data_IF_100474285974
#
_entry.id   IF_100474285974
#
_cell.length_a   1.000
_cell.length_b   1.000
_cell.length_c   1.000
_cell.angle_alpha   90.00
_cell.angle_beta   90.00
_cell.angle_gamma   90.00
#
_symmetry.space_group_name_H-M   'P 1'
#
loop_
_entity.id
_entity.type
_entity.pdbx_description
1 polymer ?
#
# COMPACT_ATOMS: atom_id res chain seq x y z
N UNK A 1 -56.24 34.39 -55.59
CA UNK A 1 -55.87 32.66 -55.48
C UNK A 1 -54.69 32.37 -55.46
N UNK A 2 -53.75 32.20 -54.80
CA UNK A 2 -53.47 30.92 -53.77
C UNK A 2 -53.07 29.82 -54.72
N UNK A 3 -51.57 29.76 -54.32
CA UNK A 3 -51.16 28.18 -54.19
C UNK A 3 -50.27 27.96 -53.06
N UNK A 4 -49.87 27.83 -52.08
CA UNK A 4 -48.68 27.11 -51.55
C UNK A 4 -48.29 25.43 -52.12
N UNK A 5 -47.12 25.27 -51.95
CA UNK A 5 -46.71 24.15 -50.98
C UNK A 5 -44.72 23.90 -51.10
N UNK A 6 -44.63 22.67 -50.14
CA UNK A 6 -44.72 22.13 -49.04
C UNK A 6 -43.24 22.90 -48.20
N UNK A 7 -43.63 22.11 -46.60
CA UNK A 7 -42.30 22.30 -46.02
C UNK A 7 -41.55 20.86 -45.40
N UNK A 8 -40.67 20.87 -44.64
CA UNK A 8 -40.18 19.59 -44.34
C UNK A 8 -39.29 18.67 -45.29
N UNK A 9 -38.54 19.14 -45.47
CA UNK A 9 -37.13 17.74 -44.81
C UNK A 9 -35.60 18.41 -44.90
N UNK A 10 -35.05 17.87 -43.80
CA UNK A 10 -33.35 18.06 -43.77
C UNK A 10 -33.11 19.35 -42.78
N UNK A 11 -33.60 19.07 -41.70
CA UNK A 11 -32.71 19.42 -40.31
C UNK A 11 -33.26 18.73 -39.59
N UNK A 12 -32.72 17.67 -39.40
CA UNK A 12 -33.31 16.48 -38.51
C UNK A 12 -32.16 15.18 -38.24
N UNK A 13 -30.88 16.09 -38.00
CA UNK A 13 -29.78 15.16 -37.67
C UNK A 13 -28.27 15.55 -37.05
N UNK A 14 -28.38 16.89 -36.65
CA UNK A 14 -27.56 17.06 -35.98
C UNK A 14 -27.65 17.10 -34.27
N UNK A 15 -28.82 17.22 -33.81
CA UNK A 15 -29.28 17.22 -32.27
C UNK A 15 -29.08 16.21 -31.70
N UNK A 16 -28.89 14.64 -32.38
CA UNK A 16 -28.94 13.28 -31.17
C UNK A 16 -27.89 12.74 -30.87
N UNK A 17 -26.65 13.48 -31.14
CA UNK A 17 -25.22 13.37 -30.83
C UNK A 17 -24.69 13.79 -29.64
N UNK A 18 -25.44 14.95 -29.22
CA UNK A 18 -24.65 15.53 -28.18
C UNK A 18 -25.62 15.22 -26.38
N UNK A 19 -25.86 14.09 -26.93
CA UNK A 19 -26.40 13.76 -25.45
C UNK A 19 -26.26 12.05 -24.99
N UNK A 20 -25.26 11.14 -26.20
CA UNK A 20 -24.94 10.34 -25.73
C UNK A 20 -23.50 9.94 -25.25
N UNK A 21 -22.87 11.03 -25.43
CA UNK A 21 -21.77 11.33 -25.10
C UNK A 21 -21.51 11.29 -23.32
N UNK A 22 -23.19 12.05 -22.81
CA UNK A 22 -23.39 12.66 -21.42
C UNK A 22 -23.48 11.83 -20.56
N UNK A 23 -24.24 10.50 -21.52
CA UNK A 23 -25.13 9.08 -20.43
C UNK A 23 -23.94 7.93 -20.62
N UNK A 24 -23.31 7.95 -21.82
CA UNK A 24 -21.73 7.46 -21.70
C UNK A 24 -20.67 7.56 -20.60
N UNK A 25 -20.71 9.09 -20.39
CA UNK A 25 -20.04 9.10 -18.98
C UNK A 25 -20.59 8.79 -18.06
N UNK A 26 -21.95 9.30 -17.57
CA UNK A 26 -22.50 8.55 -16.46
C UNK A 26 -22.39 7.15 -16.03
N UNK A 27 -22.23 6.23 -17.03
CA UNK A 27 -22.06 5.11 -16.99
C UNK A 27 -20.64 4.46 -17.05
N UNK A 28 -19.67 5.21 -17.41
CA UNK A 28 -18.33 5.33 -17.44
C UNK A 28 -17.84 5.93 -15.78
N UNK A 29 -18.53 6.53 -15.48
CA UNK A 29 -18.38 6.63 -14.01
C UNK A 29 -19.20 5.96 -12.99
N UNK A 30 -19.86 5.04 -13.37
CA UNK A 30 -20.48 3.91 -12.43
C UNK A 30 -19.21 3.03 -12.23
N UNK A 31 -18.52 2.73 -13.18
CA UNK A 31 -17.48 1.94 -13.55
C UNK A 31 -16.22 2.12 -13.18
N UNK A 32 -16.36 3.40 -12.25
CA UNK A 32 -15.07 4.08 -11.34
C UNK A 32 -14.93 3.33 -9.76
N UNK A 33 -13.90 2.63 -9.74
CA UNK A 33 -13.37 2.12 -8.60
C UNK A 33 -12.95 3.36 -7.44
N UNK A 34 -12.94 4.78 -7.79
CA UNK A 34 -13.37 5.43 -6.49
C UNK A 34 -14.64 5.56 -5.83
N UNK A 35 -14.20 4.85 -4.86
CA UNK A 35 -15.23 4.70 -3.76
C UNK A 35 -15.31 6.06 -2.75
N UNK A 36 -14.49 6.85 -3.06
CA UNK A 36 -14.95 8.10 -2.38
C UNK A 36 -16.13 9.17 -2.84
N UNK A 37 -16.87 9.08 -4.13
CA UNK A 37 -17.88 9.72 -4.95
C UNK A 37 -18.55 8.99 -5.05
N UNK A 38 -19.33 7.82 -4.31
CA UNK A 38 -20.01 6.81 -4.29
C UNK A 38 -20.58 6.58 -2.19
N UNK A 39 -19.44 6.52 -1.78
CA UNK A 39 -19.82 6.33 -0.33
C UNK A 39 -20.80 7.53 0.54
N UNK A 40 -22.13 6.95 1.06
CA UNK A 40 -23.12 8.29 2.00
C UNK A 40 -22.35 8.69 3.02
N UNK A 41 -22.11 9.37 3.43
CA UNK A 41 -21.44 10.15 3.98
C UNK A 41 -22.70 10.66 5.35
N UNK A 42 -22.69 10.20 6.08
CA UNK A 42 -23.70 10.65 6.96
C UNK A 42 -23.68 11.66 7.82
N UNK A 43 -24.21 12.64 8.75
CA UNK A 43 -23.95 13.76 8.93
C UNK A 43 -22.80 14.10 10.41
N UNK A 44 -22.48 12.89 10.81
CA UNK A 44 -21.61 12.31 11.87
C UNK A 44 -20.43 11.78 11.52
N UNK A 45 -20.29 11.41 10.38
CA UNK A 45 -19.07 11.18 9.38
C UNK A 45 -17.72 11.67 9.52
N UNK A 46 -16.62 10.88 9.36
CA UNK A 46 -15.45 11.92 9.79
C UNK A 46 -15.38 12.58 8.50
N UNK A 47 -15.60 12.27 7.07
CA UNK A 47 -15.55 13.37 6.09
C UNK A 47 -15.98 14.78 6.45
N UNK A 48 -17.74 14.87 7.15
CA UNK A 48 -18.39 15.91 6.94
C UNK A 48 -17.31 16.77 8.04
N UNK A 49 -17.27 15.79 9.34
CA UNK A 49 -16.44 16.91 10.14
C UNK A 49 -15.08 17.48 9.51
N UNK A 50 -14.50 16.77 8.86
CA UNK A 50 -13.43 17.29 8.08
C UNK A 50 -13.70 18.53 7.26
N UNK A 51 -14.91 18.16 6.49
CA UNK A 51 -14.96 19.44 5.75
C UNK A 51 -15.20 20.52 6.11
N UNK A 52 -16.36 20.46 6.91
CA UNK A 52 -16.56 21.25 8.19
C UNK A 52 -15.41 22.30 8.38
N UNK A 53 -14.60 20.97 9.28
CA UNK A 53 -13.16 22.14 9.54
C UNK A 53 -12.38 22.72 8.53
N UNK A 54 -12.59 22.12 7.28
CA UNK A 54 -11.73 22.94 6.38
C UNK A 54 -12.07 24.21 6.17
N UNK A 55 -13.78 24.04 5.98
CA UNK A 55 -14.67 25.38 5.74
C UNK A 55 -14.28 26.45 6.76
N UNK A 56 -14.04 26.32 8.37
CA UNK A 56 -13.70 27.20 8.88
C UNK A 56 -12.52 27.40 9.17
N UNK A 57 -11.34 26.88 8.55
CA UNK A 57 -10.02 26.86 8.76
C UNK A 57 -10.16 27.96 7.51
N UNK A 58 -10.51 27.78 6.39
CA UNK A 58 -10.75 28.50 4.93
C UNK A 58 -11.35 30.45 5.10
N UNK A 59 -12.08 29.91 6.40
CA UNK A 59 -12.98 31.90 6.91
C UNK A 59 -12.01 32.29 7.70
N UNK A 60 -11.30 31.58 8.63
CA UNK A 60 -10.24 32.06 9.38
C UNK A 60 -8.79 32.74 8.86
N UNK A 61 -8.14 31.69 8.26
CA UNK A 61 -6.67 31.44 7.45
C UNK A 61 -6.38 32.31 5.80
N UNK A 62 -8.05 31.75 5.49
CA UNK A 62 -7.92 32.31 3.85
C UNK A 62 -7.06 30.75 2.81
N UNK A 63 -7.46 31.18 2.16
CA UNK A 63 -6.42 29.88 0.59
C UNK A 63 -5.65 29.65 1.25
N UNK A 64 -4.59 29.37 2.28
CA UNK A 64 -3.38 29.20 2.67
C UNK A 64 -3.90 27.49 3.01
N UNK A 65 -3.17 26.81 2.35
CA UNK A 65 -2.75 25.23 2.58
C UNK A 65 -1.88 25.35 3.09
N UNK A 66 -1.86 25.31 4.34
CA UNK A 66 -0.58 24.57 5.37
C UNK A 66 -0.94 23.22 5.51
N UNK A 67 0.54 22.49 4.90
CA UNK A 67 0.43 21.12 4.99
C UNK A 67 -0.04 20.49 6.23
N UNK A 68 -0.86 19.29 5.66
CA UNK A 68 -1.66 18.96 6.82
C UNK A 68 -0.52 18.03 8.14
N UNK A 69 0.44 18.10 7.45
CA UNK A 69 1.78 17.11 8.36
C UNK A 69 3.05 18.57 8.47
N UNK A 70 3.44 18.66 9.88
CA UNK A 70 4.37 19.42 10.24
C UNK A 70 5.42 19.25 9.46
N UNK A 71 5.93 19.82 8.26
CA UNK A 71 7.30 19.59 7.51
C UNK A 71 8.89 18.98 8.59
N UNK A 72 9.19 19.44 9.56
CA UNK A 72 10.07 19.47 10.68
C UNK A 72 9.93 17.52 11.14
N UNK A 73 8.54 17.56 11.20
CA UNK A 73 8.75 16.20 11.81
C UNK A 73 7.98 15.03 10.83
N UNK A 74 7.81 15.09 9.65
CA UNK A 74 7.27 14.69 8.84
C UNK A 74 8.00 14.78 7.50
N UNK A 75 8.57 15.17 7.24
CA UNK A 75 9.63 15.23 6.38
C UNK A 75 10.80 14.44 6.33
N UNK A 76 11.41 13.78 5.06
CA UNK A 76 12.51 12.64 5.58
C UNK A 76 13.47 13.69 5.85
N UNK A 77 14.25 13.01 6.87
CA UNK A 77 15.23 13.64 7.46
C UNK A 77 16.86 13.39 7.14
N UNK A 78 17.81 13.74 6.41
CA UNK A 78 18.90 13.52 5.98
C UNK A 78 19.40 12.32 5.97
N UNK A 79 19.44 11.84 7.67
CA UNK A 79 19.84 10.66 7.79
C UNK A 79 19.13 9.21 7.65
N UNK A 80 17.72 9.12 7.26
CA UNK A 80 16.81 8.29 6.26
C UNK A 80 16.97 8.58 4.90
N UNK A 81 17.33 9.40 4.44
CA UNK A 81 17.72 9.86 3.14
C UNK A 81 19.11 8.65 3.03
N UNK A 82 20.25 9.36 3.59
CA UNK A 82 21.35 8.49 3.32
C UNK A 82 20.95 7.34 3.61
N UNK A 83 20.26 6.69 4.38
CA UNK A 83 20.35 4.72 4.79
C UNK A 83 18.80 4.55 3.76
N UNK A 84 18.28 5.15 3.02
CA UNK A 84 17.44 5.20 1.85
C UNK A 84 18.19 4.45 0.22
N UNK A 85 19.67 5.25 0.23
CA UNK A 85 20.70 5.49 -0.68
C UNK A 85 21.45 4.83 -0.76
N UNK A 86 21.27 4.06 0.40
CA UNK A 86 22.41 2.70 0.59
C UNK A 86 22.18 1.72 -0.30
N UNK A 87 23.23 1.20 -1.02
CA UNK A 87 22.86 0.09 -1.88
C UNK A 87 22.28 -1.33 -0.57
N UNK A 88 21.32 -2.04 -1.42
CA UNK A 88 20.96 -2.96 -0.96
C UNK A 88 21.98 -4.46 -0.83
N UNK A 89 21.96 -4.11 0.59
CA UNK A 89 23.31 -5.88 0.95
C UNK A 89 23.09 -7.43 -0.02
N UNK A 90 23.81 -7.52 -0.44
CA UNK A 90 24.19 -9.06 -1.12
C UNK A 90 23.97 -10.01 0.37
N UNK A 91 22.94 -10.35 0.68
CA UNK A 91 22.23 -11.95 1.85
C UNK A 91 22.71 -13.14 1.50
N UNK A 92 23.38 -13.30 2.50
CA UNK A 92 23.87 -15.42 2.25
C UNK A 92 22.87 -15.70 3.59
N UNK A 93 22.65 -16.83 2.73
CA UNK A 93 21.22 -17.36 4.15
C UNK A 93 22.26 -18.66 4.57
N UNK A 94 21.45 -19.04 5.72
CA UNK A 94 22.12 -20.52 6.40
C UNK A 94 21.78 -21.67 5.16
N UNK A 95 22.40 -22.71 5.27
CA UNK A 95 22.44 -24.13 4.73
C UNK A 95 20.52 -24.32 4.87
N UNK A 96 20.26 -25.15 4.05
CA UNK A 96 18.45 -25.46 3.49
C UNK A 96 18.01 -25.94 4.98
N UNK A 97 18.64 -27.14 5.29
CA UNK A 97 18.35 -27.59 6.65
C UNK A 97 18.25 -27.17 7.66
N UNK A 98 19.33 -25.93 8.52
CA UNK A 98 19.57 -25.30 8.93
C UNK A 98 18.54 -24.15 8.99
N UNK A 99 17.95 -23.37 7.87
CA UNK A 99 16.73 -22.60 7.97
C UNK A 99 15.49 -23.07 8.15
N UNK A 100 15.05 -24.41 7.50
CA UNK A 100 13.88 -25.25 8.27
C UNK A 100 14.03 -25.34 9.66
N UNK A 101 15.15 -25.73 10.05
CA UNK A 101 14.95 -25.54 12.05
C UNK A 101 15.09 -24.53 12.36
N UNK A 102 15.09 -23.39 11.62
CA UNK A 102 15.61 -22.13 12.28
C UNK A 102 14.13 -21.66 12.08
N UNK A 103 13.29 -21.81 10.72
CA UNK A 103 11.76 -21.14 10.98
C UNK A 103 11.20 -21.99 12.21
N UNK A 104 11.38 -23.06 12.00
CA UNK A 104 9.96 -23.93 12.76
C UNK A 104 10.72 -23.48 14.74
N UNK A 105 11.89 -23.33 14.86
CA UNK A 105 12.37 -22.50 16.34
C UNK A 105 11.95 -21.04 16.66
N UNK A 106 11.58 -20.70 15.25
CA UNK A 106 10.40 -19.07 15.45
C UNK A 106 9.26 -19.08 15.70
N UNK A 107 8.94 -20.13 14.99
CA UNK A 107 7.10 -20.15 15.57
C UNK A 107 7.04 -20.89 16.79
N UNK A 108 7.93 -21.83 17.27
CA UNK A 108 7.77 -21.99 18.33
C UNK A 108 8.28 -20.99 19.62
N UNK A 109 9.22 -20.75 19.59
CA UNK A 109 9.78 -19.84 20.85
C UNK A 109 9.57 -18.46 20.59
N UNK A 110 9.18 -17.90 19.36
CA UNK A 110 9.02 -15.99 19.14
C UNK A 110 7.42 -15.98 19.24
N UNK A 111 6.85 -16.38 17.66
CA UNK A 111 5.53 -16.80 17.70
C UNK A 111 4.48 -16.42 18.55
N UNK A 112 4.93 -17.14 19.71
CA UNK A 112 3.67 -17.31 21.65
C UNK A 112 4.02 -15.96 21.93
N UNK A 113 4.89 -15.18 21.39
CA UNK A 113 5.11 -13.60 22.06
C UNK A 113 4.72 -12.36 20.89
N UNK A 114 5.05 -12.59 19.65
CA UNK A 114 4.72 -11.89 18.82
C UNK A 114 4.61 -12.44 17.50
N UNK A 115 3.41 -12.66 17.53
CA UNK A 115 2.72 -13.63 16.42
C UNK A 115 2.62 -12.34 15.07
N UNK A 116 3.60 -12.03 14.49
CA UNK A 116 3.92 -10.97 13.39
C UNK A 116 3.06 -11.84 11.79
N UNK A 117 3.40 -12.99 12.25
CA UNK A 117 3.80 -14.05 10.86
C UNK A 117 2.94 -14.76 10.86
N UNK A 118 2.38 -15.38 9.61
CA UNK A 118 1.59 -16.42 9.80
C UNK A 118 2.34 -17.44 9.66
N UNK A 119 2.56 -18.75 9.84
CA UNK A 119 3.23 -20.22 9.96
C UNK A 119 3.11 -20.96 8.56
N UNK A 120 1.70 -20.90 8.45
CA UNK A 120 1.29 -22.13 6.69
C UNK A 120 1.84 -20.99 6.01
N UNK A 121 1.23 -19.57 5.52
CA UNK A 121 1.91 -18.75 4.42
C UNK A 121 3.80 -18.86 4.77
N UNK A 122 4.02 -18.38 5.40
CA UNK A 122 5.43 -18.24 5.67
C UNK A 122 6.10 -19.16 4.91
N UNK A 123 6.08 -20.40 5.76
CA UNK A 123 6.81 -21.66 5.01
C UNK A 123 6.41 -22.09 3.46
N UNK A 124 5.13 -21.80 3.30
CA UNK A 124 4.68 -22.06 1.50
C UNK A 124 5.30 -20.85 0.98
N UNK A 125 5.71 -19.84 1.28
CA UNK A 125 6.63 -18.80 0.31
C UNK A 125 8.30 -19.14 0.89
N UNK A 126 8.33 -19.69 1.88
CA UNK A 126 10.11 -20.44 1.79
C UNK A 126 10.12 -21.78 1.02
N UNK A 127 9.02 -22.51 1.38
CA UNK A 127 9.32 -23.41 0.08
C UNK A 127 8.72 -22.94 -1.60
N UNK A 128 8.40 -22.12 -1.99
CA UNK A 128 8.55 -21.72 -3.67
C UNK A 128 9.89 -20.65 -3.98
N UNK A 129 10.54 -20.91 -3.46
CA UNK A 129 11.50 -19.88 -3.11
C UNK A 129 11.37 -18.39 -3.39
N UNK A 130 10.48 -17.60 -2.40
CA UNK A 130 10.22 -16.16 -2.85
C UNK A 130 11.58 -15.42 -2.33
N UNK A 131 12.17 -16.04 -1.58
CA UNK A 131 13.42 -15.23 -1.06
C UNK A 131 14.82 -15.21 -1.84
N UNK A 132 14.49 -15.48 -3.11
CA UNK A 132 15.66 -15.47 -4.54
C UNK A 132 15.04 -14.22 -5.52
N UNK A 133 13.58 -14.22 -5.25
CA UNK A 133 13.12 -13.14 -5.93
C UNK A 133 12.76 -11.44 -4.87
N UNK A 134 11.92 -11.98 -3.81
CA UNK A 134 11.91 -10.54 -3.21
C UNK A 134 12.24 -10.52 -2.20
N UNK A 135 13.48 -9.39 -2.36
CA UNK A 135 14.22 -9.05 -1.20
C UNK A 135 13.41 -8.49 0.18
N UNK A 136 12.17 -7.88 -0.15
CA UNK A 136 11.67 -7.41 1.55
C UNK A 136 11.16 -9.05 2.29
N UNK A 137 10.96 -10.00 1.53
CA UNK A 137 10.74 -11.03 1.93
C UNK A 137 11.86 -12.03 2.23
N UNK A 138 13.26 -11.83 1.98
CA UNK A 138 14.89 -12.10 1.87
C UNK A 138 15.14 -11.41 3.40
N UNK A 139 15.05 -10.28 3.63
CA UNK A 139 15.51 -9.60 4.57
C UNK A 139 14.66 -10.18 5.92
N UNK A 140 13.19 -10.52 5.76
CA UNK A 140 12.30 -10.91 6.44
C UNK A 140 12.98 -12.19 7.33
N UNK A 141 12.61 -13.32 5.97
CA UNK A 141 13.44 -14.62 6.49
C UNK A 141 14.69 -14.65 7.32
N UNK A 142 15.58 -13.53 6.74
CA UNK A 142 16.94 -13.64 7.31
C UNK A 142 16.74 -13.15 9.14
N UNK A 143 15.66 -12.12 9.17
CA UNK A 143 15.54 -11.66 10.62
C UNK A 143 14.98 -12.78 11.70
N UNK A 144 14.01 -13.69 10.58
CA UNK A 144 13.33 -14.97 11.24
C UNK A 144 14.72 -16.13 11.61
N UNK A 145 15.63 -16.15 10.78
CA UNK A 145 16.62 -17.17 10.80
C UNK A 145 17.19 -16.38 11.87
N UNK A 146 17.82 -14.98 12.01
CA UNK A 146 18.78 -14.31 13.00
C UNK A 146 18.04 -14.25 14.64
N UNK A 147 16.37 -14.34 14.73
CA UNK A 147 15.85 -14.08 15.97
C UNK A 147 16.27 -15.36 16.40
N UNK A 148 15.59 -16.45 15.61
CA UNK A 148 15.81 -17.94 16.20
C UNK A 148 16.85 -18.54 16.59
N UNK A 149 18.13 -18.67 15.87
CA UNK A 149 19.37 -18.42 16.12
C UNK A 149 20.02 -18.68 17.63
N UNK A 150 19.16 -17.40 18.14
CA UNK A 150 19.35 -17.91 19.76
C UNK A 150 18.85 -18.58 20.66
N UNK A 151 18.21 -19.46 19.86
CA UNK A 151 17.75 -20.94 20.46
C UNK A 151 17.75 -22.20 19.55
N UNK A 152 18.91 -21.93 18.50
CA UNK A 152 19.31 -23.07 18.40
C UNK A 152 20.75 -23.47 18.91
N UNK A 153 20.51 -24.91 19.67
CA UNK A 153 22.00 -25.47 20.51
C UNK A 153 23.01 -25.92 19.59
N UNK A 154 23.25 -24.95 18.20
CA UNK A 154 24.20 -25.72 17.32
C UNK A 154 25.45 -24.78 17.69
N UNK A 155 27.00 -25.59 18.24
CA UNK A 155 28.17 -24.64 18.51
C UNK A 155 28.79 -24.20 17.31
N UNK A 156 27.87 -24.34 16.01
CA UNK A 156 28.85 -23.45 15.13
C UNK A 156 28.30 -21.60 15.23
N UNK A 157 27.23 -21.84 15.97
CA UNK A 157 26.87 -20.34 15.74
C UNK A 157 27.56 -19.90 17.10
N UNK A 158 28.51 -20.52 18.25
CA UNK A 158 28.80 -19.79 19.77
C UNK A 158 29.90 -19.83 19.07
N UNK A 159 30.68 -20.05 18.10
CA UNK A 159 32.67 -20.52 18.58
C UNK A 159 33.10 -19.04 17.46
N UNK A 160 32.62 -17.77 17.31
CA UNK A 160 33.11 -17.04 16.58
C UNK A 160 33.62 -15.90 17.44
N UNK A 161 32.78 -15.24 18.36
CA UNK A 161 32.22 -14.49 19.54
C UNK A 161 33.70 -14.37 20.91
N UNK A 162 34.26 -15.27 20.73
CA UNK A 162 35.71 -15.37 21.90
C UNK A 162 36.68 -15.97 21.41
N UNK A 163 37.69 -15.09 20.99
CA UNK A 163 38.92 -15.66 20.75
C UNK A 163 39.89 -14.48 22.09
N UNK A 164 40.42 -14.94 22.81
CA UNK A 164 41.27 -13.91 23.57
C UNK A 164 41.66 -13.13 23.01
#
# INVERSE_FOLDING_TARGET
AAESPPSDRLKQEEDEEDFAHVALADHLSKLSLNTVQRCFFGPSSAFVIMKSAHRVKEEALGHHTHPFKRPQYWGMQAWETESSEREKPVYIFPEPDLMVLLISLYFAEVSIILPILHAPSFNQCVAQGLHFHDHDFKTTLLLVCAVASRYSNDPTSQLSWCVP
#
